data_IF_089070077798
#
_entry.id   IF_089070077798
#
_cell.length_a   1.000
_cell.length_b   1.000
_cell.length_c   1.000
_cell.angle_alpha   90.00
_cell.angle_beta   90.00
_cell.angle_gamma   90.00
#
_symmetry.space_group_name_H-M   'P 1'
#
loop_
_entity.id
_entity.type
_entity.pdbx_description
1 polymer ?
#
# COMPACT_ATOMS: atom_id res chain seq x y z
N UNK A 1 -13.65 18.38 -46.10
CA UNK A 1 -12.51 17.15 -45.74
C UNK A 1 -12.14 17.35 -44.12
N UNK A 2 -11.71 16.41 -43.34
CA UNK A 2 -11.49 16.17 -41.99
C UNK A 2 -10.40 16.54 -41.56
N UNK A 3 -10.23 17.71 -40.68
CA UNK A 3 -9.39 18.46 -39.75
C UNK A 3 -8.11 17.11 -39.95
N UNK A 4 -6.65 17.40 -40.06
CA UNK A 4 -5.56 16.61 -39.97
C UNK A 4 -5.40 17.57 -37.72
N UNK A 5 -6.40 17.93 -37.32
CA UNK A 5 -5.80 18.35 -35.88
C UNK A 5 -5.88 17.00 -35.18
N UNK A 6 -6.61 16.33 -35.08
CA UNK A 6 -6.82 15.37 -34.22
C UNK A 6 -5.78 13.97 -33.62
N UNK A 7 -4.62 13.90 -34.70
CA UNK A 7 -3.70 12.78 -34.85
C UNK A 7 -2.54 12.93 -34.63
N UNK A 8 -1.85 13.61 -33.09
CA UNK A 8 -1.27 13.25 -32.69
C UNK A 8 -1.01 13.84 -31.08
N UNK A 9 -2.49 12.74 -30.03
CA UNK A 9 -1.65 12.32 -28.89
C UNK A 9 -0.26 11.74 -28.99
N UNK A 10 0.86 12.39 -28.13
CA UNK A 10 1.99 11.30 -28.25
C UNK A 10 1.47 10.09 -27.43
N UNK A 11 2.29 9.11 -28.24
CA UNK A 11 2.07 7.67 -27.48
C UNK A 11 2.45 7.21 -26.19
N UNK A 12 3.41 8.14 -25.70
CA UNK A 12 3.80 8.26 -24.47
C UNK A 12 2.63 9.13 -23.15
N UNK A 13 1.73 10.00 -24.01
CA UNK A 13 1.06 10.98 -23.07
C UNK A 13 -0.46 9.97 -23.18
N UNK A 14 -0.98 8.67 -24.03
CA UNK A 14 -1.82 7.58 -23.86
C UNK A 14 -1.60 7.00 -23.17
N UNK A 15 -0.18 6.03 -23.08
CA UNK A 15 0.17 5.40 -22.37
C UNK A 15 -0.25 5.71 -20.83
N UNK A 16 0.23 6.94 -20.71
CA UNK A 16 0.11 7.70 -18.90
C UNK A 16 -1.55 7.82 -19.16
N UNK A 17 -1.98 8.10 -19.88
CA UNK A 17 -3.16 8.30 -19.60
C UNK A 17 -4.26 7.05 -19.22
N UNK A 18 -4.05 6.01 -19.82
CA UNK A 18 -4.62 4.40 -19.69
C UNK A 18 -4.14 4.08 -18.75
N UNK A 19 -2.76 4.42 -17.86
CA UNK A 19 -1.89 3.81 -16.95
C UNK A 19 -2.65 4.46 -15.23
N UNK A 20 -3.06 6.01 -16.02
CA UNK A 20 -4.00 6.70 -15.07
C UNK A 20 -5.36 6.38 -14.70
N UNK A 21 -5.96 5.55 -15.86
CA UNK A 21 -7.76 5.24 -15.84
C UNK A 21 -7.51 4.06 -15.25
N UNK A 22 -6.53 2.96 -15.25
CA UNK A 22 -6.71 1.72 -14.58
C UNK A 22 -5.99 2.38 -13.20
N UNK A 23 -5.39 3.07 -12.86
CA UNK A 23 -5.16 3.08 -11.14
C UNK A 23 -6.30 3.45 -10.54
N UNK A 24 -7.41 4.35 -11.29
CA UNK A 24 -8.54 4.75 -10.79
C UNK A 24 -9.34 3.47 -10.68
N UNK A 25 -9.88 3.03 -11.80
CA UNK A 25 -10.41 1.61 -11.38
C UNK A 25 -10.00 0.61 -10.77
N UNK A 26 -8.91 0.18 -10.44
CA UNK A 26 -7.72 -0.16 -9.55
C UNK A 26 -8.32 0.14 -8.09
N UNK A 27 -8.20 1.23 -7.59
CA UNK A 27 -8.41 2.16 -6.50
C UNK A 27 -10.25 1.94 -5.61
N UNK A 28 -10.82 1.35 -7.07
CA UNK A 28 -12.23 1.12 -6.46
C UNK A 28 -12.47 -0.23 -6.88
N UNK A 29 -11.86 -1.15 -7.66
CA UNK A 29 -11.48 -2.71 -7.14
C UNK A 29 -11.01 -3.08 -5.92
N UNK A 30 -9.82 -2.32 -5.61
CA UNK A 30 -9.15 -3.18 -4.05
C UNK A 30 -9.66 -2.22 -2.83
N UNK A 31 -9.87 -1.29 -3.10
CA UNK A 31 -10.90 -0.31 -1.84
C UNK A 31 -12.04 -0.13 -1.81
N UNK A 32 -13.22 0.15 -0.59
CA UNK A 32 -14.47 -0.30 -0.58
C UNK A 32 -14.49 1.70 -0.20
N UNK A 33 -13.77 1.58 1.09
CA UNK A 33 -13.20 3.19 1.87
C UNK A 33 -12.92 4.16 1.12
N UNK A 34 -11.18 3.60 1.07
CA UNK A 34 -10.28 5.22 0.50
C UNK A 34 -10.97 5.54 -1.15
N UNK A 35 -11.54 4.21 -1.91
CA UNK A 35 -11.97 5.09 -2.87
C UNK A 35 -12.97 5.59 -2.66
N UNK A 36 -13.47 5.99 -2.05
CA UNK A 36 -15.02 7.14 -1.60
C UNK A 36 -14.24 8.82 -1.35
N UNK A 37 -12.85 8.76 -0.44
CA UNK A 37 -12.53 9.26 -0.03
C UNK A 37 -10.80 10.03 -0.50
N UNK A 38 -10.42 9.26 -1.15
CA UNK A 38 -9.02 9.49 -1.84
C UNK A 38 -9.78 10.61 -3.50
N UNK A 39 -10.77 10.36 -4.05
CA UNK A 39 -11.26 11.26 -4.44
C UNK A 39 -11.67 12.69 -4.77
N UNK A 40 -11.81 13.03 -3.57
CA UNK A 40 -12.11 14.42 -2.51
C UNK A 40 -10.83 15.27 -2.14
N UNK A 41 -10.07 15.05 -2.60
CA UNK A 41 -8.57 15.33 -2.04
C UNK A 41 -8.44 16.08 -3.42
N UNK A 42 -7.66 17.51 -3.32
CA UNK A 42 -6.65 18.44 -3.89
C UNK A 42 -6.33 17.59 -5.29
N UNK A 43 -6.67 18.31 -6.76
CA UNK A 43 -6.34 17.46 -8.05
C UNK A 43 -4.67 17.32 -7.84
N UNK A 44 -3.95 18.12 -7.68
CA UNK A 44 -2.54 18.26 -7.45
C UNK A 44 -1.60 17.11 -6.56
N UNK A 45 -2.78 16.64 -5.34
CA UNK A 45 -2.55 15.61 -4.57
C UNK A 45 -2.95 14.02 -4.71
N UNK A 46 -4.41 14.45 -5.81
CA UNK A 46 -5.40 13.28 -5.61
C UNK A 46 -4.26 11.86 -6.20
N UNK A 47 -3.13 12.09 -7.38
CA UNK A 47 -1.98 10.99 -7.86
C UNK A 47 -1.66 10.45 -7.00
N UNK A 48 -0.71 11.22 -6.16
CA UNK A 48 0.60 10.32 -5.90
C UNK A 48 -0.04 9.99 -4.05
N UNK A 49 -1.57 10.14 -3.96
CA UNK A 49 -2.27 9.66 -2.80
C UNK A 49 -2.56 8.29 -3.26
N UNK A 50 -3.61 7.87 -4.55
CA UNK A 50 -3.78 6.87 -5.18
C UNK A 50 -2.83 6.14 -5.53
N UNK A 51 -1.87 6.57 -6.38
CA UNK A 51 -0.36 5.71 -6.40
C UNK A 51 0.25 4.80 -5.18
N UNK A 52 0.23 6.09 -4.11
CA UNK A 52 1.02 5.42 -2.96
C UNK A 52 0.17 4.61 -2.45
N UNK A 53 -0.92 4.74 -2.42
CA UNK A 53 -2.30 3.70 -1.96
C UNK A 53 -2.26 2.26 -2.61
N UNK A 54 -2.05 2.55 -3.99
CA UNK A 54 -1.98 1.44 -4.72
C UNK A 54 -0.65 0.38 -4.26
N UNK A 55 0.45 1.22 -4.05
CA UNK A 55 1.95 0.59 -3.97
C UNK A 55 2.07 -0.12 -2.69
N UNK A 56 1.28 0.60 -1.77
CA UNK A 56 1.28 -0.24 -0.25
C UNK A 56 0.63 -1.28 -0.12
N UNK A 57 -0.72 -1.29 -1.10
CA UNK A 57 -1.82 -2.33 -1.48
C UNK A 57 -1.07 -3.78 -2.11
N UNK A 58 0.04 -3.02 -3.13
CA UNK A 58 1.07 -4.58 -3.51
C UNK A 58 1.91 -4.82 -2.63
N UNK A 59 2.02 -4.06 -1.73
CA UNK A 59 3.22 -4.68 -0.26
C UNK A 59 2.86 -5.66 0.34
N UNK A 60 1.45 -4.38 0.60
CA UNK A 60 0.19 -5.75 1.25
C UNK A 60 0.00 -7.14 1.24
N UNK A 61 0.09 -7.21 -0.33
CA UNK A 61 -0.46 -8.23 -0.92
C UNK A 61 0.43 -9.43 -0.69
N UNK A 62 1.79 -9.21 -0.77
CA UNK A 62 2.72 -10.21 -0.42
C UNK A 62 3.11 -10.82 1.03
N UNK A 63 2.37 -9.63 2.19
CA UNK A 63 2.50 -9.94 3.84
C UNK A 63 1.48 -10.56 4.01
N UNK A 64 -0.18 -10.19 3.41
CA UNK A 64 -1.10 -10.84 3.92
C UNK A 64 -1.56 -12.07 3.53
N UNK A 65 -1.35 -12.11 2.09
CA UNK A 65 -2.54 -12.97 0.64
C UNK A 65 -1.85 -14.36 0.99
N UNK A 66 -2.43 -15.25 1.74
CA UNK A 66 -2.10 -16.71 1.72
C UNK A 66 -1.58 -17.28 0.72
N UNK A 67 -1.93 -16.83 -0.54
CA UNK A 67 -1.58 -17.58 -1.56
C UNK A 67 -2.59 -18.67 -2.07
N UNK A 68 -2.35 -19.32 -3.61
CA UNK A 68 -3.11 -20.13 -4.02
C UNK A 68 -2.06 -21.89 -4.22
N UNK A 69 -0.85 -21.06 -3.34
CA UNK A 69 -0.39 -22.09 -2.84
C UNK A 69 0.89 -22.23 -1.43
N UNK A 70 0.83 -22.78 -1.09
CA UNK A 70 1.59 -22.23 0.78
C UNK A 70 2.58 -21.44 -0.14
N UNK A 71 2.82 -20.49 0.01
CA UNK A 71 4.06 -19.46 0.11
C UNK A 71 4.74 -19.63 0.88
N UNK A 72 6.53 -19.80 1.22
CA UNK A 72 7.34 -19.21 1.72
C UNK A 72 7.53 -17.84 2.63
N UNK A 73 8.26 -17.80 3.91
CA UNK A 73 7.70 -16.45 4.33
C UNK A 73 9.40 -15.85 3.41
N UNK A 74 10.32 -16.56 2.93
CA UNK A 74 11.60 -16.25 2.24
C UNK A 74 10.75 -15.48 1.04
N UNK A 75 9.82 -16.44 0.46
CA UNK A 75 9.24 -16.00 -0.72
C UNK A 75 8.69 -14.68 -0.87
N UNK A 76 7.70 -14.19 0.37
CA UNK A 76 7.25 -12.94 0.81
C UNK A 76 8.28 -12.09 0.64
N UNK A 77 8.91 -12.44 1.50
CA UNK A 77 10.17 -11.10 2.10
C UNK A 77 11.08 -10.87 0.21
N UNK A 78 11.32 -12.02 -0.23
CA UNK A 78 11.77 -11.38 -1.60
C UNK A 78 11.09 -10.94 -2.60
N UNK A 79 9.51 -11.14 -2.40
CA UNK A 79 8.81 -10.35 -3.29
C UNK A 79 8.68 -8.84 -3.06
N UNK A 80 8.67 -8.81 -1.98
CA UNK A 80 8.66 -7.10 -0.94
C UNK A 80 9.80 -6.44 -1.25
N UNK A 81 10.98 -7.10 -1.29
CA UNK A 81 12.45 -6.52 -1.31
C UNK A 81 12.76 -6.27 -2.75
N UNK A 82 11.92 -6.85 -4.04
CA UNK A 82 11.95 -6.94 -5.10
C UNK A 82 11.26 -5.48 -5.48
N UNK A 83 9.86 -5.37 -5.22
CA UNK A 83 8.70 -4.12 -5.56
C UNK A 83 9.54 -3.11 -4.94
N UNK A 84 10.31 -2.88 -3.48
CA UNK A 84 11.21 -1.87 -3.28
C UNK A 84 12.38 -1.24 -4.04
N UNK A 85 12.97 -2.68 -4.55
CA UNK A 85 13.71 -2.06 -5.17
C UNK A 85 13.97 -1.79 -6.71
N UNK A 86 12.82 -2.31 -7.39
CA UNK A 86 11.84 -1.35 -8.52
C UNK A 86 11.66 0.20 -8.38
N UNK A 87 11.25 0.26 -6.96
CA UNK A 87 10.67 1.99 -6.73
C UNK A 87 11.90 2.66 -6.40
N UNK A 88 13.08 2.01 -5.66
CA UNK A 88 14.43 2.83 -5.37
C UNK A 88 15.13 2.74 -6.41
N UNK A 89 15.41 1.65 -7.62
CA UNK A 89 16.02 1.70 -8.53
C UNK A 89 15.49 1.57 -9.71
N UNK A 90 14.50 2.81 -10.52
CA UNK A 90 13.74 2.41 -11.63
C UNK A 90 14.55 2.11 -12.86
N UNK A 91 15.46 2.85 -12.79
CA UNK A 91 16.65 3.04 -14.40
C UNK A 91 17.35 1.77 -13.86
N UNK A 92 17.62 0.68 -12.76
CA UNK A 92 18.67 -0.02 -12.93
C UNK A 92 18.29 -1.40 -14.50
N UNK A 93 19.49 -2.03 -14.80
CA UNK A 93 19.58 -3.25 -16.07
C UNK A 93 18.38 -4.03 -15.49
N UNK A 94 18.55 -4.61 -13.95
CA UNK A 94 17.74 -5.84 -13.18
C UNK A 94 16.39 -5.63 -13.49
N UNK A 95 15.81 -4.43 -13.06
CA UNK A 95 14.27 -3.72 -12.71
C UNK A 95 13.58 -4.22 -14.05
N UNK A 96 13.64 -4.35 -14.89
CA UNK A 96 12.59 -5.26 -16.40
C UNK A 96 12.64 -6.07 -15.75
N UNK A 97 13.48 -6.94 -15.10
CA UNK A 97 13.38 -8.45 -15.29
C UNK A 97 12.63 -8.81 -13.41
N UNK A 98 12.89 -7.63 -12.67
CA UNK A 98 12.26 -7.85 -11.41
C UNK A 98 10.80 -7.68 -11.41
N UNK A 99 10.49 -6.62 -12.24
CA UNK A 99 8.95 -6.61 -12.81
C UNK A 99 8.33 -7.77 -13.18
N UNK A 100 8.99 -8.63 -14.09
CA UNK A 100 8.61 -9.52 -14.88
C UNK A 100 8.29 -10.72 -13.99
N UNK A 101 9.62 -11.23 -13.50
CA UNK A 101 9.54 -11.99 -11.77
C UNK A 101 7.88 -11.58 -11.54
N UNK A 102 7.68 -10.47 -10.89
CA UNK A 102 6.85 -10.11 -9.54
C UNK A 102 5.22 -10.39 -10.57
N UNK A 103 5.19 -9.90 -11.54
CA UNK A 103 3.66 -10.14 -12.35
C UNK A 103 3.69 -11.79 -12.52
N UNK A 104 4.66 -12.31 -13.16
CA UNK A 104 4.59 -13.69 -13.51
C UNK A 104 4.28 -14.53 -12.39
N UNK A 105 5.09 -14.26 -11.16
CA UNK A 105 4.37 -14.95 -9.90
C UNK A 105 2.91 -14.75 -9.20
N UNK A 106 2.52 -13.82 -9.71
CA UNK A 106 1.14 -13.39 -9.34
C UNK A 106 -0.30 -14.45 -9.24
N UNK A 107 -0.15 -14.95 -9.75
CA UNK A 107 -1.12 -16.43 -10.67
C UNK A 107 -1.28 -17.20 -9.54
N UNK A 108 0.39 -17.42 -8.94
CA UNK A 108 0.45 -18.63 -7.29
C UNK A 108 0.59 -18.33 -5.97
N UNK A 109 1.51 -16.54 -6.33
CA UNK A 109 1.20 -16.29 -4.74
C UNK A 109 0.27 -15.19 -4.10
N UNK A 110 -1.31 -14.84 -5.09
CA UNK A 110 -2.16 -14.23 -4.82
C UNK A 110 -3.40 -14.88 -5.00
N UNK A 111 -4.05 -14.94 -4.07
CA UNK A 111 -5.29 -15.62 -4.02
C UNK A 111 -6.79 -14.77 -4.07
N UNK A 112 -6.32 -13.58 -3.92
CA UNK A 112 -7.55 -12.94 -4.15
C UNK A 112 -7.55 -12.11 -5.54
N UNK A 113 -8.24 -12.20 -6.31
CA UNK A 113 -8.49 -12.33 -7.68
C UNK A 113 -8.05 -10.80 -8.35
N UNK A 114 -8.97 -9.90 -6.95
CA UNK A 114 -8.56 -7.88 -7.47
C UNK A 114 -7.09 -7.61 -6.99
N UNK A 115 -6.38 -7.91 -5.79
CA UNK A 115 -5.10 -7.82 -5.63
C UNK A 115 -4.15 -8.66 -7.12
N UNK A 116 -4.60 -9.79 -6.87
CA UNK A 116 -3.55 -10.49 -8.37
C UNK A 116 -3.64 -9.26 -9.23
N UNK A 117 -4.91 -9.16 -9.86
CA UNK A 117 -4.95 -7.78 -10.88
C UNK A 117 -4.38 -6.69 -11.03
N UNK A 118 -4.44 -6.30 -10.09
CA UNK A 118 -3.51 -5.06 -9.80
C UNK A 118 -1.74 -5.51 -9.36
N UNK A 119 -1.52 -6.62 -8.81
CA UNK A 119 0.30 -6.71 -9.24
C UNK A 119 0.08 -7.61 -10.13
N UNK A 120 -0.42 -8.04 -11.35
CA UNK A 120 -0.37 -8.15 -12.85
C UNK A 120 0.04 -6.77 -13.45
N UNK A 121 -1.15 -5.81 -13.39
CA UNK A 121 -0.81 -4.41 -13.86
C UNK A 121 0.21 -4.02 -13.37
N UNK A 122 0.74 -3.91 -12.15
CA UNK A 122 1.67 -2.49 -11.78
C UNK A 122 2.48 -2.08 -12.38
N UNK A 123 2.67 -2.30 -13.82
CA UNK A 123 3.52 -1.46 -14.50
C UNK A 123 2.61 -0.47 -14.79
N UNK A 124 1.71 -0.49 -14.92
CA UNK A 124 0.38 0.95 -15.01
C UNK A 124 0.74 1.57 -13.88
N UNK A 125 0.79 1.40 -12.15
CA UNK A 125 0.79 1.99 -11.34
C UNK A 125 2.09 2.81 -11.26
N UNK A 126 3.21 2.18 -11.83
CA UNK A 126 4.73 2.29 -11.47
C UNK A 126 4.90 3.52 -13.41
N UNK A 127 4.00 3.08 -13.64
CA UNK A 127 4.13 3.75 -14.78
C UNK A 127 3.22 5.64 -14.52
N UNK A 128 3.08 5.95 -13.83
CA UNK A 128 1.69 7.05 -13.44
C UNK A 128 2.84 7.07 -12.34
N UNK A 129 3.31 6.54 -11.67
CA UNK A 129 4.57 6.78 -10.12
C UNK A 129 5.41 7.67 -10.82
N UNK A 130 6.01 7.16 -12.11
CA UNK A 130 7.80 7.61 -12.83
C UNK A 130 6.86 9.01 -13.51
N UNK A 131 5.91 9.74 -13.10
CA UNK A 131 5.07 10.77 -14.56
C UNK A 131 5.05 11.99 -12.79
N UNK A 132 5.50 11.57 -11.57
CA UNK A 132 5.86 12.39 -10.47
C UNK A 132 6.89 13.37 -10.16
N UNK A 133 6.55 14.82 -9.91
CA UNK A 133 8.18 15.12 -9.53
C UNK A 133 8.96 14.51 -8.31
N UNK A 134 10.37 14.52 -8.68
CA UNK A 134 11.48 14.03 -7.57
C UNK A 134 10.91 13.72 -6.50
N UNK A 135 10.69 14.85 -5.54
CA UNK A 135 10.41 14.96 -4.35
C UNK A 135 9.13 14.12 -4.09
N UNK A 136 8.51 14.37 -4.76
CA UNK A 136 7.19 13.86 -4.54
C UNK A 136 7.55 11.74 -4.02
N UNK A 137 8.40 11.27 -5.43
CA UNK A 137 8.66 9.95 -5.93
C UNK A 137 9.53 10.05 -4.51
N UNK A 138 10.73 10.36 -3.71
CA UNK A 138 11.26 10.09 -2.63
C UNK A 138 10.57 10.22 -1.57
N UNK A 139 9.71 11.06 -1.03
CA UNK A 139 8.53 11.21 -0.29
C UNK A 139 7.44 9.52 0.02
N UNK A 140 7.38 9.23 -0.99
CA UNK A 140 6.54 7.51 -1.75
C UNK A 140 7.27 6.66 -1.31
N UNK A 141 8.68 6.99 -1.77
CA UNK A 141 9.54 5.55 -1.59
C UNK A 141 10.22 5.51 -0.11
N UNK A 142 10.04 6.39 0.69
CA UNK A 142 10.80 6.37 2.02
C UNK A 142 9.84 5.98 2.54
N UNK A 143 8.76 6.62 2.63
CA UNK A 143 7.47 6.03 3.28
C UNK A 143 7.03 4.58 3.30
N UNK A 144 6.74 3.86 2.09
CA UNK A 144 6.80 2.49 1.51
C UNK A 144 7.89 1.93 1.84
N UNK A 145 9.26 2.38 2.09
CA UNK A 145 10.33 1.63 2.34
C UNK A 145 10.39 1.55 3.92
N UNK A 146 9.74 2.49 4.40
CA UNK A 146 9.70 2.37 6.27
C UNK A 146 8.45 1.57 6.80
N UNK A 147 7.49 1.42 6.15
CA UNK A 147 6.51 0.49 6.14
C UNK A 147 7.05 -1.17 5.72
N UNK A 148 7.21 -1.32 4.71
CA UNK A 148 7.78 -2.63 4.28
C UNK A 148 9.30 -3.23 5.41
N UNK A 149 9.69 -2.00 6.32
CA UNK A 149 10.88 -2.67 6.80
C UNK A 149 9.90 -3.31 8.52
N UNK A 150 9.08 -2.73 8.35
CA UNK A 150 8.27 -2.87 10.07
C UNK A 150 7.01 -3.68 9.46
N UNK A 151 6.43 -4.25 8.30
CA UNK A 151 6.17 -5.48 7.64
C UNK A 151 6.99 -6.76 7.65
N UNK A 152 7.84 -6.77 7.45
CA UNK A 152 9.07 -7.73 7.67
C UNK A 152 9.29 -8.40 8.50
N UNK A 153 9.59 -7.38 9.92
CA UNK A 153 9.79 -7.39 11.45
C UNK A 153 8.71 -8.22 12.01
N UNK A 154 6.98 -7.95 11.51
CA UNK A 154 5.89 -8.37 12.12
C UNK A 154 5.47 -9.90 11.55
N UNK A 155 5.84 -10.35 10.06
CA UNK A 155 6.04 -11.54 9.95
C UNK A 155 7.26 -12.53 10.55
N UNK A 156 7.86 -11.99 11.08
CA UNK A 156 9.26 -13.01 12.08
C UNK A 156 8.60 -13.06 13.59
N UNK A 157 8.01 -12.12 14.23
CA UNK A 157 7.26 -11.83 15.24
C UNK A 157 6.08 -11.45 15.38
N UNK A 158 5.48 -12.11 16.41
CA UNK A 158 4.23 -12.12 17.17
C UNK A 158 3.76 -10.76 17.65
N UNK A 159 2.77 -9.83 17.64
CA UNK A 159 2.30 -9.15 18.79
C UNK A 159 1.92 -9.78 19.82
N UNK A 160 3.11 -9.63 21.06
CA UNK A 160 2.59 -9.80 22.34
C UNK A 160 2.40 -9.32 23.38
N UNK A 161 3.07 -8.05 23.41
CA UNK A 161 2.15 -6.72 24.14
C UNK A 161 1.85 -5.36 23.57
N UNK A 162 1.33 -4.41 24.32
CA UNK A 162 0.40 -3.02 23.77
C UNK A 162 1.69 -2.38 23.08
N UNK A 163 3.02 -2.63 23.45
CA UNK A 163 4.45 -1.71 22.69
C UNK A 163 4.23 -2.98 21.65
N UNK A 164 4.33 -3.89 21.54
CA UNK A 164 4.75 -4.04 19.81
C UNK A 164 2.75 -3.79 19.10
N UNK A 165 2.10 -3.85 19.65
CA UNK A 165 0.68 -3.76 19.12
C UNK A 165 0.62 -2.10 18.56
N UNK A 166 1.36 -1.11 19.12
CA UNK A 166 1.29 0.03 18.75
C UNK A 166 2.60 0.54 18.13
N UNK A 167 3.94 -0.60 17.67
CA UNK A 167 4.59 -0.80 17.04
C UNK A 167 4.28 -1.22 15.41
N UNK A 168 3.59 -2.70 15.62
CA UNK A 168 2.91 -2.71 14.12
C UNK A 168 2.09 -1.65 13.80
N UNK A 169 1.53 -1.25 14.53
CA UNK A 169 0.64 -0.14 14.19
C UNK A 169 0.57 1.01 13.60
N UNK A 170 2.02 1.14 13.83
CA UNK A 170 2.72 2.42 13.57
C UNK A 170 3.52 2.25 12.02
N UNK A 171 4.04 0.52 11.79
CA UNK A 171 4.29 0.63 10.57
C UNK A 171 3.38 0.47 9.03
N UNK A 172 2.60 -0.06 9.66
CA UNK A 172 1.04 -0.44 8.55
C UNK A 172 0.08 0.54 8.55
N UNK A 173 0.26 1.73 9.57
CA UNK A 173 -1.05 2.62 9.53
C UNK A 173 -0.35 4.02 9.90
N UNK A 174 0.40 4.10 10.75
CA UNK A 174 1.22 5.59 10.99
C UNK A 174 2.08 5.81 10.02
N UNK A 175 2.49 4.91 8.90
CA UNK A 175 3.40 5.81 8.22
C UNK A 175 2.74 5.70 6.71
N UNK A 176 1.58 5.48 6.61
CA UNK A 176 1.14 5.88 5.95
C UNK A 176 0.56 6.94 5.92
N UNK A 177 0.00 7.50 6.92
CA UNK A 177 -0.50 8.76 7.76
C UNK A 177 0.59 9.97 7.58
N UNK A 178 1.97 9.25 8.20
CA UNK A 178 2.79 10.06 7.56
C UNK A 178 2.98 10.78 6.38
N UNK A 179 2.95 9.45 5.83
CA UNK A 179 3.32 9.79 4.08
C UNK A 179 1.78 10.96 3.67
N UNK A 180 0.26 10.46 4.05
CA UNK A 180 -0.49 11.89 3.84
C UNK A 180 -0.28 12.98 4.39
N UNK A 181 0.04 13.32 5.70
CA UNK A 181 0.89 14.52 6.20
C UNK A 181 1.79 14.99 5.65
N UNK A 182 3.01 14.31 4.74
CA UNK A 182 3.62 15.20 4.34
C UNK A 182 3.16 15.85 3.04
N UNK A 183 2.38 14.98 2.19
CA UNK A 183 1.92 15.15 0.83
C UNK A 183 1.19 16.49 1.23
N UNK A 184 0.31 16.42 2.00
CA UNK A 184 -0.65 16.87 1.89
C UNK A 184 0.27 18.98 2.53
N UNK A 185 1.06 18.76 3.47
CA UNK A 185 1.92 20.18 4.12
C UNK A 185 2.35 20.63 2.97
N UNK A 186 3.19 19.72 1.85
CA UNK A 186 4.16 20.19 0.93
C UNK A 186 2.68 20.56 -0.33
N UNK A 187 2.10 20.07 -0.70
CA UNK A 187 1.35 20.30 -2.05
C UNK A 187 -0.32 21.10 -1.69
N UNK A 188 -1.11 21.06 -0.69
CA UNK A 188 -2.31 21.60 -0.44
C UNK A 188 -2.30 22.78 -0.66
N UNK A 189 -2.96 23.73 -1.34
CA UNK A 189 -3.01 24.71 -1.72
C UNK A 189 -3.93 25.92 -0.69
N UNK A 190 -4.84 25.18 0.14
CA UNK A 190 -5.53 25.56 1.05
C UNK A 190 -5.20 25.30 2.17
N UNK A 191 -4.19 24.49 2.62
CA UNK A 191 -3.79 24.34 3.76
C UNK A 191 -3.74 25.81 4.73
N UNK A 192 -3.96 25.97 6.07
CA UNK A 192 -3.32 27.00 7.13
C UNK A 192 -2.40 26.56 7.69
N UNK A 193 -1.46 27.25 8.25
CA UNK A 193 -0.36 26.55 9.19
C UNK A 193 -0.59 26.09 10.31
N UNK A 194 -2.13 26.63 10.64
CA UNK A 194 -2.93 25.86 12.07
C UNK A 194 -2.79 24.42 11.73
N UNK A 195 -3.84 24.32 10.84
CA UNK A 195 -3.98 23.24 9.92
C UNK A 195 -2.78 22.13 9.97
N UNK A 196 -1.57 22.73 9.14
CA UNK A 196 -0.56 22.27 8.64
C UNK A 196 0.23 21.28 9.87
N UNK A 197 0.37 22.53 11.67
CA UNK A 197 0.33 22.09 12.60
C UNK A 197 -0.35 21.06 13.42
N UNK A 198 -1.31 20.97 13.30
CA UNK A 198 -2.24 19.70 13.45
C UNK A 198 -1.86 18.91 13.11
N UNK A 199 -1.68 18.83 11.47
CA UNK A 199 -1.29 17.19 11.20
C UNK A 199 -0.19 17.01 11.60
N UNK A 200 0.81 17.47 11.62
CA UNK A 200 2.06 17.19 11.81
C UNK A 200 1.79 16.53 13.75
N UNK A 201 1.23 17.08 14.45
CA UNK A 201 1.07 16.66 15.90
C UNK A 201 0.98 15.25 15.81
N UNK A 202 -0.27 15.34 14.70
CA UNK A 202 -1.14 13.83 15.41
C UNK A 202 -1.10 12.88 14.27
N UNK A 203 0.15 13.07 13.15
CA UNK A 203 -0.42 11.99 12.30
C UNK A 203 0.12 10.61 12.98
N UNK A 204 1.02 10.19 13.75
CA UNK A 204 1.44 9.52 14.34
C UNK A 204 0.15 8.41 15.13
N UNK A 205 -0.51 9.44 15.73
CA UNK A 205 -1.82 8.94 16.29
C UNK A 205 -3.22 8.54 15.62
N UNK A 206 -3.08 9.31 14.63
CA UNK A 206 -4.69 9.36 13.27
C UNK A 206 -4.05 7.97 12.99
N UNK A 207 -2.86 7.31 12.74
CA UNK A 207 -2.73 6.07 12.10
C UNK A 207 -2.85 5.11 12.81
N UNK A 208 -2.14 4.65 14.07
CA UNK A 208 -2.74 4.07 15.27
C UNK A 208 -4.18 3.77 15.47
N UNK A 209 -4.71 5.05 15.67
CA UNK A 209 -6.65 5.11 15.95
C UNK A 209 -6.91 4.07 14.87
N UNK A 210 -6.90 4.46 13.38
CA UNK A 210 -7.82 4.02 12.61
C UNK A 210 -7.34 2.13 11.98
N UNK A 211 -5.98 1.52 12.77
CA UNK A 211 -5.95 0.54 12.67
C UNK A 211 -5.96 -0.21 13.71
N UNK A 212 -6.33 0.42 15.05
CA UNK A 212 -6.64 -0.12 16.48
C UNK A 212 -8.41 -0.60 16.07
N UNK A 213 -9.02 0.24 15.72
CA UNK A 213 -10.19 0.24 15.26
C UNK A 213 -10.83 -1.04 14.67
N UNK A 214 -9.71 -1.11 13.14
CA UNK A 214 -9.91 -2.19 12.35
C UNK A 214 -9.50 -3.53 13.07
N UNK A 215 -8.67 -3.65 13.92
CA UNK A 215 -7.95 -4.99 14.25
C UNK A 215 -9.04 -5.21 15.43
N UNK A 216 -9.67 -4.15 15.68
CA UNK A 216 -11.41 -4.85 17.24
C UNK A 216 -11.94 -5.37 16.33
N UNK A 217 -12.32 -4.62 15.11
CA UNK A 217 -13.51 -4.74 14.20
C UNK A 217 -13.84 -6.07 13.66
N UNK A 218 -12.68 -6.57 13.26
CA UNK A 218 -12.31 -7.62 12.28
C UNK A 218 -11.36 -9.13 12.36
N UNK A 219 -11.36 -8.69 14.13
CA UNK A 219 -10.88 -9.82 14.85
C UNK A 219 -11.18 -11.04 14.52
N UNK A 220 -12.40 -11.58 14.14
CA UNK A 220 -12.98 -12.54 13.76
C UNK A 220 -12.40 -13.36 12.81
N UNK A 221 -12.62 -12.09 11.46
CA UNK A 221 -11.56 -12.42 10.17
C UNK A 221 -10.94 -12.79 9.72
N UNK A 222 -10.00 -12.14 11.29
CA UNK A 222 -8.40 -12.17 10.95
C UNK A 222 -7.63 -13.62 11.57
N UNK A 223 -8.81 -13.94 12.41
CA UNK A 223 -8.28 -15.56 13.09
C UNK A 223 -8.73 -16.00 11.95
N UNK A 224 -9.74 -16.50 11.26
CA UNK A 224 -10.65 -17.97 10.83
C UNK A 224 -10.18 -17.44 9.04
N UNK A 225 -9.82 -16.33 8.64
CA UNK A 225 -9.94 -16.29 7.05
C UNK A 225 -8.42 -16.01 7.02
N UNK A 226 -7.55 -15.26 7.92
CA UNK A 226 -6.18 -14.88 7.56
C UNK A 226 -5.24 -15.97 8.15
N UNK A 227 -5.54 -16.69 9.05
CA UNK A 227 -5.06 -16.85 10.38
C UNK A 227 -3.43 -16.31 11.09
N UNK A 228 -4.23 -14.88 11.25
CA UNK A 228 -3.69 -13.90 12.09
C UNK A 228 -3.99 -13.40 13.27
N UNK A 229 -3.37 -13.22 14.23
CA UNK A 229 -3.63 -12.43 15.72
C UNK A 229 -2.71 -11.08 15.90
N UNK A 230 -3.48 -9.84 15.59
CA UNK A 230 -2.69 -9.16 16.05
C UNK A 230 -2.90 -7.94 17.86
N UNK A 231 -3.83 -9.31 18.29
CA UNK A 231 -4.30 -8.37 19.93
C UNK A 231 -2.87 -9.13 20.11
N UNK A 232 -2.27 -8.32 21.69
CA UNK A 232 -1.47 -8.92 22.77
C UNK A 232 -1.67 -10.00 23.09
N UNK A 233 -0.80 -10.81 22.98
CA UNK A 233 -0.25 -12.52 22.43
C UNK A 233 -0.52 -12.54 24.30
N UNK A 234 -0.31 -11.85 25.71
CA UNK A 234 -0.05 -12.15 27.10
C UNK A 234 -2.15 -11.79 27.30
N UNK A 235 -2.63 -11.10 26.88
CA UNK A 235 -4.05 -11.41 27.04
C UNK A 235 -4.85 -12.27 26.42
N UNK A 236 -4.05 -13.11 25.30
CA UNK A 236 -4.72 -14.61 24.98
C UNK A 236 -4.56 -15.69 26.18
N UNK A 237 -3.50 -15.73 26.84
CA UNK A 237 -2.97 -16.52 27.45
C UNK A 237 -3.85 -16.94 28.47
N UNK A 238 -4.59 -16.08 29.49
CA UNK A 238 -5.65 -16.03 30.18
C UNK A 238 -6.98 -16.51 29.62
N UNK A 239 -7.25 -16.58 28.16
CA UNK A 239 -8.45 -16.83 27.88
C UNK A 239 -8.04 -17.94 26.91
N UNK A 240 -8.90 -19.62 27.10
CA UNK A 240 -9.02 -20.77 26.29
C UNK A 240 -9.84 -20.33 25.32
N UNK A 241 -9.02 -20.00 24.59
CA UNK A 241 -9.62 -19.32 22.98
C UNK A 241 -9.24 -21.00 22.50
N UNK A 242 -10.36 -21.46 22.15
CA UNK A 242 -10.69 -22.48 21.45
C UNK A 242 -11.01 -22.22 19.99
N UNK A 243 -10.02 -21.87 19.18
CA UNK A 243 -10.10 -21.37 18.15
C UNK A 243 -10.86 -22.21 16.85
N UNK A 244 -10.88 -23.63 17.42
CA UNK A 244 -11.71 -24.67 16.81
C UNK A 244 -13.13 -24.96 16.73
N UNK A 245 -14.06 -23.82 17.54
CA UNK A 245 -15.39 -23.69 17.58
C UNK A 245 -16.14 -22.09 17.22
N UNK A 246 -14.99 -21.88 16.31
CA UNK A 246 -15.88 -20.52 15.96
C UNK A 246 -15.65 -20.46 14.01
#
# INVERSE_FOLDING_TARGET
MPSLYGAVKSKTGELLQDSMEYCKGALQSVSRSFALTIPLVEENILGPIMVGYLEARILDTFEDDIGKREISLEERIEAMNMLMDILENPNAESTKEKIETLTGSADEMVQNPKYRDLVKNMKSVLAVHSSFDEDTKECMVRWLKEMNFGMQKFLKQEVYSFNDLDEYCYYVAGTPSGFLTELIRKRSKKLSEENSSILMENERDFGLFLQKVNIIRDFREDILDNEKIFWPGFLLKNIKLNLKNY
#
